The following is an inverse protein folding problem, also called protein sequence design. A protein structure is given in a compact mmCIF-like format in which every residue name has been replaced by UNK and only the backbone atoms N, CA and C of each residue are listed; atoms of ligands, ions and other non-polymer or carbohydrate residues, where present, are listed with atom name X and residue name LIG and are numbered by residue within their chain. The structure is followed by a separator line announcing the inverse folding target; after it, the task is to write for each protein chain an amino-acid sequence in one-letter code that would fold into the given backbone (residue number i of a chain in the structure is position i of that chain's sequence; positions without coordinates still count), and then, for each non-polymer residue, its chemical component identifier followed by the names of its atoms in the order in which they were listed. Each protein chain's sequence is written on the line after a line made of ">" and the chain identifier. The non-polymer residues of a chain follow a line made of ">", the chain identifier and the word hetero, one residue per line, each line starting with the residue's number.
data_IF_475050903460
#
_entry.id   IF_475050903460
#
_cell.length_a   1.000
_cell.length_b   1.000
_cell.length_c   1.000
_cell.angle_alpha   90.00
_cell.angle_beta   90.00
_cell.angle_gamma   90.00
#
_symmetry.space_group_name_H-M   'P 1'
#
loop_
_entity.id
_entity.type
_entity.pdbx_description
1 polymer ?
#
# COMPACT_ATOMS: atom_id res chain seq x y z
N UNK A 1 18.35 -25.10 -0.12
CA UNK A 1 19.33 -24.72 0.48
C UNK A 1 19.25 -22.91 0.19
N UNK A 2 19.59 -21.96 0.82
CA UNK A 2 20.17 -20.33 0.14
C UNK A 2 20.69 -20.43 -0.89
N UNK A 3 21.27 -19.64 -1.73
CA UNK A 3 22.10 -19.51 -1.85
C UNK A 3 23.64 -19.40 -1.26
N UNK A 4 24.91 -19.57 -1.91
CA UNK A 4 26.01 -19.34 -1.30
C UNK A 4 26.09 -17.32 -0.99
N UNK A 5 26.42 -17.13 0.63
CA UNK A 5 26.34 -15.73 0.88
C UNK A 5 25.04 -15.03 1.43
N UNK A 6 24.01 -15.79 1.72
CA UNK A 6 22.87 -15.68 1.75
C UNK A 6 22.44 -16.26 3.56
N UNK A 7 22.52 -15.50 4.32
CA UNK A 7 22.16 -15.95 6.04
C UNK A 7 20.85 -15.68 6.35
N UNK A 8 20.38 -16.59 6.93
CA UNK A 8 19.05 -15.94 7.50
C UNK A 8 19.21 -15.49 8.81
N UNK A 9 18.38 -14.16 8.84
CA UNK A 9 18.51 -13.55 9.87
C UNK A 9 18.20 -14.45 11.62
N UNK A 10 19.18 -14.37 12.71
CA UNK A 10 19.02 -15.31 13.85
C UNK A 10 18.04 -14.95 14.47
N UNK A 11 16.89 -14.16 14.28
CA UNK A 11 16.17 -13.53 14.85
C UNK A 11 14.79 -13.07 14.22
N UNK A 12 13.77 -13.18 14.48
CA UNK A 12 12.54 -12.42 13.78
C UNK A 12 12.81 -10.63 13.92
N UNK A 13 13.11 -10.01 15.47
CA UNK A 13 13.36 -8.93 15.63
C UNK A 13 14.64 -8.49 14.76
N UNK A 14 15.75 -9.22 14.58
CA UNK A 14 17.07 -8.84 13.16
C UNK A 14 16.20 -8.76 11.96
N UNK A 15 15.31 -9.67 11.47
CA UNK A 15 14.67 -9.61 10.33
C UNK A 15 13.81 -8.60 9.70
N UNK A 16 13.24 -8.01 10.89
CA UNK A 16 12.25 -6.84 10.86
C UNK A 16 13.20 -5.73 10.75
N UNK A 17 14.13 -5.60 11.56
CA UNK A 17 14.96 -4.51 11.51
C UNK A 17 15.44 -4.48 10.37
N UNK A 18 16.40 -5.42 9.37
CA UNK A 18 16.74 -5.78 8.08
C UNK A 18 15.44 -4.98 7.61
N UNK A 19 14.21 -5.21 7.14
CA UNK A 19 12.93 -4.96 6.57
C UNK A 19 12.58 -3.59 6.80
N UNK A 20 12.48 -2.86 7.86
CA UNK A 20 12.63 -1.67 8.48
C UNK A 20 13.47 -0.82 7.96
N UNK A 21 15.22 -1.34 7.61
CA UNK A 21 16.20 -0.14 7.08
C UNK A 21 15.73 -0.39 5.62
N UNK A 22 15.34 -1.60 5.17
CA UNK A 22 15.33 -1.79 3.91
C UNK A 22 13.45 -0.92 3.34
N UNK A 23 13.38 -0.44 4.36
CA UNK A 23 11.98 0.31 4.06
C UNK A 23 10.32 -0.10 3.24
N UNK A 24 11.03 -1.57 4.05
CA UNK A 24 9.70 -2.95 3.92
C UNK A 24 8.91 -3.29 5.27
N UNK A 25 8.56 -1.83 6.06
CA UNK A 25 7.94 -1.48 7.13
C UNK A 25 6.59 -1.86 7.13
N UNK A 26 5.69 -2.66 7.87
CA UNK A 26 4.50 -2.47 7.71
C UNK A 26 3.65 -2.35 8.94
N UNK A 27 2.61 -1.40 8.80
CA UNK A 27 1.82 -0.97 10.14
C UNK A 27 0.54 -1.72 10.28
N UNK A 28 0.19 -2.82 11.47
CA UNK A 28 -1.13 -3.34 11.34
C UNK A 28 -1.86 -2.69 11.87
N UNK A 29 -2.72 -2.62 11.31
CA UNK A 29 -4.50 -2.07 11.38
C UNK A 29 -5.23 -2.90 11.95
N UNK A 30 -6.20 -2.85 13.03
CA UNK A 30 -7.41 -3.51 12.99
C UNK A 30 -8.69 -2.99 12.06
N UNK A 31 -9.43 -4.37 11.85
CA UNK A 31 -10.30 -3.95 10.97
C UNK A 31 -11.62 -4.79 11.49
N UNK A 32 -12.76 -4.01 11.30
CA UNK A 32 -13.91 -4.73 11.33
C UNK A 32 -13.82 -6.18 10.64
N UNK A 33 -14.59 -6.59 11.10
CA UNK A 33 -14.42 -8.09 10.42
C UNK A 33 -15.78 -8.38 9.03
N UNK A 34 -16.28 -7.04 8.94
CA UNK A 34 -17.20 -6.83 7.63
C UNK A 34 -16.48 -5.77 7.04
N UNK A 35 -15.29 -5.36 7.45
CA UNK A 35 -14.48 -4.79 6.37
C UNK A 35 -15.17 -3.08 6.51
N UNK A 36 -16.01 -2.69 7.58
CA UNK A 36 -16.77 -1.09 7.57
C UNK A 36 -16.20 -0.25 8.02
N UNK A 37 -15.18 -0.50 8.78
CA UNK A 37 -14.59 0.55 9.36
C UNK A 37 -12.71 -0.08 9.72
N UNK A 38 -11.73 0.51 9.65
CA UNK A 38 -10.42 0.77 10.39
C UNK A 38 -10.48 1.00 11.26
N UNK A 39 -10.39 0.47 12.76
CA UNK A 39 -9.70 1.43 13.78
C UNK A 39 -8.62 2.02 14.04
N UNK A 40 -8.16 3.35 13.11
CA UNK A 40 -7.57 4.29 13.60
C UNK A 40 -8.29 5.45 13.45
N UNK A 41 -7.13 6.56 13.71
CA UNK A 41 -7.43 8.04 13.86
C UNK A 41 -8.65 8.34 14.88
N UNK A 42 -9.83 8.35 14.65
CA UNK A 42 -11.33 8.66 15.52
C UNK A 42 -11.73 7.32 15.74
N UNK A 43 -11.32 6.61 15.84
CA UNK A 43 -12.02 5.19 15.74
C UNK A 43 -10.72 4.07 16.31
N UNK A 44 -10.06 4.74 16.86
CA UNK A 44 -8.51 3.93 18.17
C UNK A 44 -9.08 3.40 18.72
N UNK A 45 -9.91 3.91 19.66
CA UNK A 45 -10.44 3.59 20.85
C UNK A 45 -11.60 2.83 21.15
N UNK A 46 -12.21 2.63 20.28
CA UNK A 46 -13.39 2.21 19.66
C UNK A 46 -13.41 0.68 20.18
N UNK A 47 -14.35 -0.14 20.62
CA UNK A 47 -14.54 -1.40 20.65
C UNK A 47 -15.16 -2.05 20.20
N UNK A 48 -16.07 -1.81 19.24
CA UNK A 48 -17.00 -2.30 18.62
C UNK A 48 -17.13 -1.20 16.90
N UNK A 49 -17.62 -1.90 16.24
CA UNK A 49 -17.48 -1.05 14.59
C UNK A 49 -18.80 -0.30 14.46
N UNK A 50 -19.04 0.88 14.97
CA UNK A 50 -20.08 1.95 14.65
C UNK A 50 -21.07 1.99 13.47
N UNK A 51 -20.89 1.26 12.45
CA UNK A 51 -21.80 0.60 11.36
C UNK A 51 -22.47 -1.04 11.52
N UNK A 52 -21.66 -1.63 11.95
CA UNK A 52 -22.79 -3.21 11.71
C UNK A 52 -22.80 -3.48 13.47
N UNK A 53 -22.23 -3.06 14.27
CA UNK A 53 -22.34 -3.26 15.48
C UNK A 53 -20.94 -4.42 16.58
N UNK A 54 -20.21 -4.99 15.04
CA UNK A 54 -19.49 -5.86 15.59
C UNK A 54 -17.92 -5.77 16.29
N UNK A 55 -17.91 -6.66 17.21
CA UNK A 55 -16.74 -6.27 18.31
C UNK A 55 -15.40 -6.37 17.60
N UNK A 56 -14.88 -5.45 17.47
CA UNK A 56 -13.27 -5.43 17.25
C UNK A 56 -12.26 -6.38 17.55
N UNK A 57 -12.78 -7.49 18.75
CA UNK A 57 -11.96 -8.12 19.10
C UNK A 57 -12.39 -9.68 19.17
N UNK A 58 -11.68 -10.75 18.79
CA UNK A 58 -12.02 -12.12 18.39
C UNK A 58 -12.76 -13.02 19.51
N UNK A 59 -13.84 -13.67 19.16
CA UNK A 59 -14.68 -14.50 19.70
C UNK A 59 -14.08 -15.74 19.80
N UNK A 60 -14.47 -16.25 21.03
CA UNK A 60 -13.63 -17.94 21.52
C UNK A 60 -14.63 -18.66 20.08
N UNK A 61 -14.04 -19.82 20.10
CA UNK A 61 -14.64 -20.58 19.26
C UNK A 61 -15.54 -21.59 19.51
N UNK A 62 -16.04 -21.33 21.07
CA UNK A 62 -17.26 -21.89 21.82
C UNK A 62 -18.74 -20.83 22.23
N UNK A 63 -17.84 -19.95 20.84
CA UNK A 63 -19.03 -18.58 21.01
C UNK A 63 -19.19 -17.35 22.38
N UNK A 64 -18.80 -17.99 23.25
CA UNK A 64 -19.61 -17.29 24.80
C UNK A 64 -18.62 -16.55 25.67
N UNK A 65 -17.05 -16.26 25.35
CA UNK A 65 -16.09 -14.81 25.60
C UNK A 65 -15.34 -14.24 24.50
N UNK A 66 -15.21 -12.84 24.47
CA UNK A 66 -14.20 -12.29 23.85
C UNK A 66 -13.36 -12.07 24.07
N UNK A 67 -12.45 -12.64 23.64
CA UNK A 67 -10.98 -12.34 23.61
C UNK A 67 -10.34 -11.02 23.65
N UNK A 68 -10.63 -10.01 24.58
CA UNK A 68 -9.73 -8.71 24.73
C UNK A 68 -8.68 -8.93 24.46
N UNK A 69 -7.85 -7.97 23.45
CA UNK A 69 -6.83 -7.59 23.14
C UNK A 69 -6.19 -8.42 21.77
N UNK A 70 -7.10 -9.63 21.27
CA UNK A 70 -6.82 -10.11 20.02
C UNK A 70 -7.76 -9.19 19.26
N UNK A 71 -7.66 -8.69 17.92
CA UNK A 71 -8.21 -8.10 16.66
C UNK A 71 -8.65 -9.45 16.35
N UNK A 72 -10.33 -9.04 15.57
CA UNK A 72 -10.88 -9.60 15.03
C UNK A 72 -10.50 -10.30 13.46
N UNK A 73 -9.79 -8.89 12.67
CA UNK A 73 -9.35 -9.00 11.67
C UNK A 73 -8.31 -7.80 11.65
N UNK A 74 -7.12 -8.27 10.44
CA UNK A 74 -5.79 -7.05 10.91
C UNK A 74 -5.52 -6.84 9.82
N UNK A 75 -5.69 -5.59 9.26
CA UNK A 75 -4.96 -4.98 7.99
C UNK A 75 -3.80 -4.67 7.88
N UNK A 76 -2.81 -5.06 7.17
CA UNK A 76 -1.05 -5.06 6.77
C UNK A 76 -1.00 -3.83 6.07
N UNK A 77 -0.89 -2.52 6.69
CA UNK A 77 -0.60 -1.32 5.76
C UNK A 77 1.08 -0.85 5.40
N UNK A 78 1.32 -1.19 4.40
CA UNK A 78 2.43 -0.67 4.14
C UNK A 78 2.41 0.90 3.76
N UNK A 79 3.72 1.44 4.49
CA UNK A 79 3.51 2.85 4.00
C UNK A 79 4.04 3.43 2.99
N UNK A 80 3.73 3.93 1.57
CA UNK A 80 4.21 4.02 0.58
C UNK A 80 5.81 4.90 0.50
N UNK A 81 5.51 6.05 1.53
CA UNK A 81 6.52 7.45 1.62
C UNK A 81 7.64 7.12 1.78
N UNK A 82 7.92 5.50 2.69
CA UNK A 82 9.60 5.41 2.61
C UNK A 82 10.06 4.45 1.39
N UNK A 83 9.43 3.76 0.93
CA UNK A 83 9.39 2.71 -0.83
C UNK A 83 9.82 3.99 -1.85
N UNK A 84 9.29 5.46 -1.66
CA UNK A 84 9.75 6.33 -2.88
C UNK A 84 10.89 7.06 -2.44
N UNK A 85 11.06 7.10 -0.62
CA UNK A 85 12.53 7.51 -0.79
C UNK A 85 13.51 6.88 -1.18
N UNK A 86 13.15 5.44 -0.82
CA UNK A 86 14.23 4.72 -1.95
C UNK A 86 14.45 4.13 -3.37
N UNK A 87 13.23 4.73 -3.71
CA UNK A 87 13.47 4.32 -5.20
C UNK A 87 14.05 5.78 -5.89
N UNK A 88 14.39 6.76 -5.03
CA UNK A 88 14.92 7.94 -5.37
C UNK A 88 16.67 7.25 -5.52
N UNK A 89 17.03 6.61 -4.51
CA UNK A 89 18.32 6.32 -4.08
C UNK A 89 19.18 5.65 -5.33
N UNK A 90 18.59 4.98 -6.44
CA UNK A 90 19.13 4.45 -7.70
C UNK A 90 19.19 5.47 -8.65
N UNK A 91 19.95 5.91 -9.13
CA UNK A 91 20.08 6.89 -10.12
C UNK A 91 19.30 6.60 -11.16
N UNK A 92 19.44 5.15 -11.37
CA UNK A 92 18.85 4.31 -12.79
C UNK A 92 17.37 4.67 -12.53
N UNK A 93 16.71 4.36 -11.30
CA UNK A 93 15.23 4.01 -10.92
C UNK A 93 15.12 5.33 -10.90
N UNK A 94 15.50 6.53 -10.82
CA UNK A 94 15.25 7.98 -10.56
C UNK A 94 15.52 8.24 -12.07
N UNK A 95 15.69 7.94 -13.14
CA UNK A 95 15.82 8.51 -14.42
C UNK A 95 14.63 7.60 -14.65
N UNK A 96 14.09 6.94 -14.57
CA UNK A 96 12.51 6.07 -14.69
C UNK A 96 11.49 7.06 -13.78
N UNK A 97 11.50 7.35 -12.78
CA UNK A 97 10.73 8.26 -12.36
C UNK A 97 10.35 9.67 -13.06
N UNK A 98 11.49 10.44 -13.17
CA UNK A 98 11.74 11.55 -13.24
C UNK A 98 11.32 12.07 -15.24
N UNK A 99 11.07 10.78 -16.11
CA UNK A 99 11.10 10.36 -17.06
C UNK A 99 10.03 11.72 -17.67
N UNK A 100 8.98 11.75 -16.86
CA UNK A 100 8.03 12.25 -17.63
C UNK A 100 8.53 13.67 -17.57
N UNK A 101 9.23 14.25 -16.82
CA UNK A 101 9.60 15.69 -16.73
C UNK A 101 10.57 16.41 -17.10
N UNK A 102 11.82 15.42 -17.82
CA UNK A 102 13.26 15.64 -18.21
C UNK A 102 13.33 14.90 -19.96
N UNK A 103 12.49 13.54 -20.00
CA UNK A 103 12.63 13.05 -21.44
C UNK A 103 11.90 12.78 -22.15
N UNK A 104 10.76 13.47 -22.04
CA UNK A 104 9.34 14.00 -22.89
C UNK A 104 9.53 14.59 -23.94
N UNK A 105 9.02 14.05 -25.19
CA UNK A 105 9.02 13.78 -26.62
C UNK A 105 7.54 14.11 -26.55
N UNK A 106 7.47 15.66 -27.58
CA UNK A 106 6.53 16.00 -27.99
C UNK A 106 5.95 15.86 -29.72
N UNK A 107 5.62 14.71 -29.81
CA UNK A 107 4.99 14.47 -31.54
C UNK A 107 3.58 14.32 -31.53
N UNK A 108 3.45 14.98 -30.06
CA UNK A 108 1.52 14.75 -30.67
C UNK A 108 0.70 14.02 -30.39
N UNK A 109 1.37 12.51 -30.19
CA UNK A 109 0.88 11.45 -29.60
C UNK A 109 0.75 10.90 -28.21
N UNK A 110 -0.06 10.22 -27.92
CA UNK A 110 -0.16 9.49 -26.32
C UNK A 110 0.73 8.49 -26.01
N UNK A 111 2.03 8.24 -25.35
CA UNK A 111 3.03 7.86 -25.52
C UNK A 111 2.73 7.21 -23.65
N UNK A 112 2.58 8.23 -23.15
CA UNK A 112 2.40 7.90 -21.54
C UNK A 112 1.38 8.24 -20.69
N UNK A 113 0.74 8.19 -19.91
CA UNK A 113 0.08 8.67 -19.19
C UNK A 113 0.16 10.31 -18.27
N UNK A 114 1.51 10.59 -18.83
CA UNK A 114 2.00 12.19 -18.74
C UNK A 114 1.55 13.16 -19.97
N UNK A 115 0.75 12.51 -20.88
CA UNK A 115 0.52 12.95 -22.18
C UNK A 115 -1.04 13.16 -21.73
N UNK A 116 -1.72 12.60 -21.05
CA UNK A 116 -3.41 12.75 -20.78
C UNK A 116 -3.63 14.10 -20.45
N UNK A 117 -4.95 14.41 -20.57
CA UNK A 117 -5.56 15.63 -20.50
C UNK A 117 -5.40 15.77 -18.41
N UNK A 118 -5.64 14.88 -18.14
CA UNK A 118 -5.92 14.72 -16.80
C UNK A 118 -4.72 15.20 -16.04
N UNK A 119 -3.23 14.56 -16.36
CA UNK A 119 -1.81 15.05 -16.42
C UNK A 119 -1.66 15.92 -16.08
N UNK A 120 -2.49 17.10 -17.34
CA UNK A 120 -1.57 18.41 -17.52
C UNK A 120 -2.79 19.44 -16.55
N UNK A 121 -3.81 18.82 -16.56
CA UNK A 121 -4.90 19.68 -15.21
C UNK A 121 -4.13 19.20 -13.81
N UNK A 122 -3.99 18.43 -13.58
CA UNK A 122 -3.24 18.49 -12.32
C UNK A 122 -2.00 19.47 -12.22
N UNK A 123 -1.53 19.74 -13.45
CA UNK A 123 -0.13 20.21 -13.72
C UNK A 123 -0.40 21.86 -13.11
N UNK A 124 -1.67 22.20 -14.46
CA UNK A 124 -2.12 23.34 -13.90
C UNK A 124 -2.71 24.02 -12.55
N UNK A 125 -3.22 22.84 -12.02
CA UNK A 125 -4.12 23.62 -10.78
C UNK A 125 -2.88 23.22 -9.70
N UNK A 126 -2.15 22.68 -9.59
CA UNK A 126 -0.36 22.69 -8.56
C UNK A 126 0.37 23.01 -9.10
N UNK A 127 0.54 24.02 -9.57
CA UNK A 127 2.19 24.72 -10.43
C UNK A 127 3.25 24.24 -9.54
N UNK A 128 3.48 24.19 -7.68
CA UNK A 128 4.42 24.32 -6.73
C UNK A 128 4.51 22.74 -6.78
N UNK A 129 3.57 21.72 -7.32
CA UNK A 129 3.57 20.13 -7.55
C UNK A 129 4.20 19.84 -8.55
N UNK A 130 3.61 20.68 -9.97
CA UNK A 130 4.61 20.29 -10.76
C UNK A 130 5.47 20.73 -11.39
N UNK A 131 6.63 21.91 -10.88
CA UNK A 131 7.44 22.13 -10.91
C UNK A 131 8.60 21.44 -10.05
N UNK A 132 8.18 20.39 -8.99
CA UNK A 132 9.21 19.76 -8.82
C UNK A 132 9.10 17.97 -9.07
N UNK A 133 10.42 17.63 -10.17
CA UNK A 133 10.28 16.72 -11.11
C UNK A 133 10.32 15.37 -9.85
N UNK A 134 10.83 15.12 -8.66
CA UNK A 134 10.50 14.40 -7.84
C UNK A 134 9.09 14.37 -7.06
N UNK A 135 8.00 14.81 -7.59
CA UNK A 135 6.81 14.58 -7.07
C UNK A 135 6.10 13.48 -7.95
N UNK A 136 5.90 12.10 -7.16
CA UNK A 136 5.11 10.88 -8.34
C UNK A 136 3.95 11.37 -8.15
N UNK A 137 3.02 11.08 -8.85
CA UNK A 137 1.38 10.95 -9.23
C UNK A 137 1.31 9.66 -9.33
N UNK A 138 0.22 8.98 -8.93
CA UNK A 138 -0.36 8.05 -8.62
C UNK A 138 -1.48 7.79 -9.38
N UNK A 139 -1.38 7.15 -10.22
CA UNK A 139 -3.25 6.67 -11.07
C UNK A 139 -3.54 5.19 -11.13
N UNK A 140 -4.79 5.19 -10.44
CA UNK A 140 -5.48 4.06 -11.02
C UNK A 140 -6.05 3.66 -12.01
N UNK A 141 -5.91 2.50 -12.61
CA UNK A 141 -6.63 2.02 -13.48
C UNK A 141 -7.21 0.91 -13.39
N UNK A 142 -8.46 1.28 -13.82
CA UNK A 142 -9.93 0.06 -13.42
C UNK A 142 -9.42 -1.01 -14.73
N UNK A 143 -8.84 -0.69 -15.81
CA UNK A 143 -8.42 -2.08 -16.45
C UNK A 143 -8.12 -3.14 -15.72
N UNK A 144 -8.91 -3.60 -15.30
CA UNK A 144 -8.21 -5.04 -14.06
C UNK A 144 -8.61 -5.69 -12.91
N UNK A 145 -9.24 -4.22 -12.61
CA UNK A 145 -10.10 -4.73 -11.28
C UNK A 145 -11.61 -5.20 -11.61
N UNK A 146 -11.70 -6.21 -11.57
CA UNK A 146 -13.13 -7.13 -11.27
C UNK A 146 -13.69 -7.27 -9.88
N UNK A 147 -14.16 -5.93 -9.84
CA UNK A 147 -15.29 -5.08 -8.81
C UNK A 147 -16.72 -6.25 -7.99
N UNK A 148 -16.69 -7.17 -8.67
CA UNK A 148 -17.86 -8.06 -9.00
C UNK A 148 -17.07 -9.44 -8.84
N UNK A 149 -16.37 -9.79 -7.81
CA UNK A 149 -16.51 -11.41 -7.50
C UNK A 149 -17.44 -11.51 -6.48
N UNK A 150 -18.26 -11.48 -6.55
CA UNK A 150 -19.20 -12.68 -6.13
C UNK A 150 -18.51 -14.19 -6.82
N UNK A 151 -18.53 -14.94 -5.57
CA UNK A 151 -18.29 -16.21 -5.63
C UNK A 151 -16.43 -16.37 -5.86
N UNK A 152 -16.08 -16.94 -4.25
CA UNK A 152 -15.33 -17.91 -4.09
C UNK A 152 -14.20 -18.20 -4.91
N UNK A 153 -12.47 -18.04 -4.75
CA UNK A 153 -12.35 -19.48 -4.37
C UNK A 153 -10.81 -18.99 -3.51
N UNK A 154 -10.34 -19.80 -2.89
CA UNK A 154 -9.23 -19.78 -1.76
C UNK A 154 -8.27 -20.15 -2.38
N UNK A 155 -7.59 -19.00 -2.25
CA UNK A 155 -6.00 -19.17 -2.66
C UNK A 155 -5.92 -18.81 -3.93
N UNK A 156 -5.32 -17.54 -4.48
CA UNK A 156 -3.80 -17.72 -5.17
C UNK A 156 -2.98 -16.24 -5.32
N UNK A 157 -1.86 -16.03 -4.89
CA UNK A 157 -1.08 -15.52 -5.32
C UNK A 157 -0.72 -15.83 -6.61
N UNK A 158 -0.22 -14.70 -7.84
CA UNK A 158 0.34 -14.41 -8.93
C UNK A 158 0.95 -12.59 -8.61
N UNK A 159 2.16 -13.12 -8.82
CA UNK A 159 2.65 -11.85 -9.62
C UNK A 159 2.99 -12.21 -10.70
N UNK A 160 2.68 -11.57 -12.13
CA UNK A 160 3.88 -11.47 -13.25
C UNK A 160 3.05 -10.19 -14.20
#
# INVERSE_FOLDING_TARGET
>A
MLPLNNEMSLSMYEAKKAFSALGMEYKKIHACSNDCIWYRNQYKDAIACLTCGKSRWKINNEGKKIKKGVPSKVLWYFPPIPRFKRMFQSSKTTKHLIWHAKDKEYDGKLRHPSDSSAWKLVDHMWLDFASKLRNLRLVLSTDGINLHKSMSSRHRTTTT
#
